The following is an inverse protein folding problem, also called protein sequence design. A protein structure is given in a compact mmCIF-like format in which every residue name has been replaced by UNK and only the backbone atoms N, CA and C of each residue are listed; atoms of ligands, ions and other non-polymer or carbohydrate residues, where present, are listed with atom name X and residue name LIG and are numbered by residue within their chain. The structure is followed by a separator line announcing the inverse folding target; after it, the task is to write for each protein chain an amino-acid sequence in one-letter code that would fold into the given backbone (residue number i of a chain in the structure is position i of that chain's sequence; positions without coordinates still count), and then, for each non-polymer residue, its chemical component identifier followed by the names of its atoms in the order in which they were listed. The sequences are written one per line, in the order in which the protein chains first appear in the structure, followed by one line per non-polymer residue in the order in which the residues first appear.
data_IF_421488353135
#
_entry.id   IF_421488353135
#
_cell.length_a   1.000
_cell.length_b   1.000
_cell.length_c   1.000
_cell.angle_alpha   90.00
_cell.angle_beta   90.00
_cell.angle_gamma   90.00
#
_symmetry.space_group_name_H-M   'P 1'
#
loop_
_entity.id
_entity.type
_entity.pdbx_description
1 polymer ?
#
# COMPACT_ATOMS: atom_id res chain seq x y z
N UNK A 1 9.23 -3.83 13.00
CA UNK A 1 8.82 -3.26 11.69
C UNK A 1 8.42 -2.10 11.16
N UNK A 2 9.54 -1.29 10.65
CA UNK A 2 9.17 0.09 10.62
C UNK A 2 9.05 0.41 9.25
N UNK A 3 9.46 -0.47 8.56
CA UNK A 3 8.30 -0.33 6.91
C UNK A 3 6.74 -0.64 6.54
N UNK A 4 6.37 -1.23 8.02
CA UNK A 4 4.47 -1.23 7.61
C UNK A 4 4.04 0.20 8.45
N UNK A 5 4.97 0.86 9.47
CA UNK A 5 4.03 2.15 9.79
C UNK A 5 4.45 3.06 8.52
N UNK A 6 5.48 3.10 7.89
CA UNK A 6 5.86 4.15 7.02
C UNK A 6 4.93 4.04 5.28
N UNK A 7 4.54 2.34 4.85
CA UNK A 7 3.25 2.54 4.73
C UNK A 7 2.20 2.45 5.17
N UNK A 8 2.36 2.78 6.42
CA UNK A 8 0.69 3.04 6.69
C UNK A 8 0.41 4.12 6.28
N UNK A 9 1.60 5.42 6.72
CA UNK A 9 1.29 6.95 6.15
C UNK A 9 1.36 7.27 5.06
N UNK A 10 2.06 6.40 3.53
CA UNK A 10 2.16 6.65 2.53
C UNK A 10 0.41 6.36 1.68
N UNK A 11 -0.20 5.11 2.27
CA UNK A 11 -1.66 5.13 1.76
C UNK A 11 -2.56 5.63 2.49
N UNK A 12 -2.22 6.22 3.84
CA UNK A 12 -3.12 7.19 3.94
C UNK A 12 -3.09 8.40 3.38
N UNK A 13 -2.05 9.05 3.24
CA UNK A 13 -1.74 10.13 2.11
C UNK A 13 -2.68 9.42 0.88
N UNK A 14 -1.95 8.83 0.12
CA UNK A 14 -3.13 8.62 -0.93
C UNK A 14 -4.60 8.28 -1.22
N UNK A 15 -5.29 8.09 0.52
CA UNK A 15 -6.53 8.00 0.70
C UNK A 15 -7.16 9.20 0.59
N UNK A 16 -6.69 10.17 0.87
CA UNK A 16 -6.66 11.68 1.17
C UNK A 16 -6.41 12.22 0.02
N UNK A 17 -5.50 12.11 -0.83
CA UNK A 17 -5.49 12.26 -2.06
C UNK A 17 -6.55 11.87 -3.27
N UNK A 18 -7.02 10.70 -3.34
CA UNK A 18 -8.14 10.25 -4.20
C UNK A 18 -10.01 11.04 -3.62
N UNK A 19 -9.65 10.93 -2.40
CA UNK A 19 -10.84 11.75 -1.58
C UNK A 19 -10.67 12.95 -1.28
N UNK A 20 -9.90 14.01 -1.77
CA UNK A 20 -9.63 15.16 -1.39
C UNK A 20 -10.57 16.32 -1.81
N UNK A 21 -11.93 15.90 -2.77
CA UNK A 21 -12.83 16.56 -3.27
C UNK A 21 -14.25 16.10 -2.85
N UNK A 22 -14.31 15.03 -2.28
CA UNK A 22 -15.07 14.36 -2.16
C UNK A 22 -15.78 14.79 -0.63
N UNK A 23 -17.20 14.90 0.66
CA UNK A 23 -17.68 14.87 1.39
C UNK A 23 -17.16 14.34 2.90
N UNK A 24 -16.74 12.74 2.61
CA UNK A 24 -15.80 12.27 3.58
C UNK A 24 -14.31 12.14 2.61
N UNK A 25 -13.16 12.75 3.27
CA UNK A 25 -11.97 13.32 2.47
C UNK A 25 -10.62 12.39 3.16
N UNK A 26 -11.26 11.00 3.96
CA UNK A 26 -9.97 10.39 4.16
C UNK A 26 -9.43 10.83 5.26
N UNK A 27 -10.01 12.21 6.43
CA UNK A 27 -9.16 12.41 7.43
C UNK A 27 -9.13 11.36 8.38
N UNK A 28 -7.41 11.45 8.96
CA UNK A 28 -7.53 10.17 10.10
C UNK A 28 -8.38 11.24 11.65
N UNK A 29 -9.01 10.31 12.33
CA UNK A 29 -9.09 10.91 13.51
C UNK A 29 -8.56 10.33 14.90
N UNK A 30 -7.96 11.01 15.28
CA UNK A 30 -6.67 11.36 16.51
C UNK A 30 -7.50 10.45 18.12
N UNK A 31 -8.73 10.60 17.89
CA UNK A 31 -9.36 10.25 19.30
C UNK A 31 -9.73 9.08 18.99
N UNK A 32 -9.76 8.10 18.02
CA UNK A 32 -11.06 6.80 17.90
C UNK A 32 -9.69 5.68 18.25
N UNK A 33 -10.21 4.63 18.68
CA UNK A 33 -9.29 3.33 18.59
C UNK A 33 -9.22 2.68 17.46
N UNK A 34 -10.03 3.04 16.07
CA UNK A 34 -9.58 3.35 14.99
C UNK A 34 -9.23 4.23 14.14
N UNK A 35 -8.03 4.26 13.33
CA UNK A 35 -7.48 5.24 12.36
C UNK A 35 -8.52 6.15 11.70
N UNK A 36 -9.50 5.35 11.37
CA UNK A 36 -10.83 6.41 10.85
C UNK A 36 -12.24 6.17 10.97
N UNK A 37 -11.70 6.04 12.68
CA UNK A 37 -12.98 5.80 13.51
C UNK A 37 -14.48 5.05 13.24
N UNK A 38 -15.91 5.40 13.42
CA UNK A 38 -17.12 5.07 12.91
C UNK A 38 -17.44 4.89 11.28
N UNK A 39 -16.50 5.17 10.40
CA UNK A 39 -16.79 4.82 9.09
C UNK A 39 -16.21 3.77 8.84
N UNK A 40 -15.39 2.71 9.62
CA UNK A 40 -14.94 1.34 9.70
C UNK A 40 -16.03 0.72 10.10
N UNK A 41 -17.23 0.87 11.38
CA UNK A 41 -17.44 0.20 11.50
C UNK A 41 -19.18 0.20 10.72
N UNK A 42 -19.15 0.74 9.57
CA UNK A 42 -20.40 0.58 8.86
C UNK A 42 -19.84 0.24 7.42
N UNK A 43 -20.60 -1.13 6.79
CA UNK A 43 -20.45 -1.37 5.36
C UNK A 43 -20.64 -0.61 4.35
N UNK A 44 -20.04 0.37 4.15
CA UNK A 44 -19.86 1.39 3.45
C UNK A 44 -18.54 1.50 2.13
N UNK A 45 -19.23 2.29 1.10
CA UNK A 45 -17.93 2.00 -0.33
C UNK A 45 -16.64 2.89 0.19
N UNK A 46 -16.83 3.91 1.43
CA UNK A 46 -15.64 3.96 1.91
C UNK A 46 -14.97 3.17 2.46
N UNK A 47 -15.76 2.86 3.73
CA UNK A 47 -14.75 1.28 4.68
C UNK A 47 -14.68 -0.02 3.57
N UNK A 48 -15.02 0.10 2.28
CA UNK A 48 -14.55 -1.06 1.03
C UNK A 48 -12.82 -0.75 0.68
N UNK A 49 -13.07 0.84 0.46
CA UNK A 49 -12.24 1.31 0.12
C UNK A 49 -10.42 1.66 0.86
N UNK A 50 -10.62 2.01 2.40
CA UNK A 50 -9.99 1.92 3.37
C UNK A 50 -9.14 0.80 3.50
N UNK A 51 -9.77 -0.48 3.54
CA UNK A 51 -9.30 -2.25 3.34
C UNK A 51 -8.87 -2.07 1.96
N UNK A 52 -8.98 -2.13 1.61
CA UNK A 52 -7.63 -2.35 0.20
C UNK A 52 -7.07 -1.34 0.39
N UNK A 53 -7.24 -0.26 0.02
CA UNK A 53 -5.68 0.75 0.25
C UNK A 53 -4.89 0.29 1.42
N UNK A 54 -5.22 0.46 2.21
CA UNK A 54 -4.32 -0.48 3.55
C UNK A 54 -3.88 -1.80 3.27
N UNK A 55 -4.52 -2.95 2.85
CA UNK A 55 -4.02 -4.11 2.57
C UNK A 55 -2.46 -3.17 1.36
N UNK A 56 -2.90 -2.69 0.01
CA UNK A 56 -1.91 -2.40 -1.12
C UNK A 56 -1.16 -1.57 0.12
N UNK A 57 -1.12 -0.67 0.60
CA UNK A 57 -0.05 0.14 1.75
C UNK A 57 1.00 -1.02 1.82
N UNK A 58 0.47 -1.79 2.69
CA UNK A 58 1.27 -3.01 3.62
C UNK A 58 2.34 -3.71 2.24
N UNK A 59 1.45 -4.08 1.67
CA UNK A 59 2.10 -4.68 0.25
C UNK A 59 2.98 -3.82 0.31
N UNK A 60 3.11 -3.00 -0.88
CA UNK A 60 3.68 -1.98 -0.77
C UNK A 60 5.13 -1.57 -0.25
N UNK A 61 4.90 -0.73 1.10
CA UNK A 61 6.06 -1.03 1.74
C UNK A 61 6.93 -2.21 2.27
N UNK A 62 6.03 -3.11 2.35
CA UNK A 62 7.25 -4.20 2.39
C UNK A 62 7.59 -4.41 1.19
N UNK A 63 7.04 -4.67 -0.21
CA UNK A 63 8.00 -5.23 -1.22
C UNK A 63 9.30 -4.20 -1.58
N UNK A 64 8.61 -2.60 -1.45
CA UNK A 64 9.83 -1.82 -1.25
C UNK A 64 11.34 -2.04 -0.08
N UNK A 65 10.82 -2.20 0.75
CA UNK A 65 11.70 -2.42 1.52
C UNK A 65 12.85 -4.03 1.47
N UNK A 66 12.22 -4.50 1.30
CA UNK A 66 12.25 -5.97 0.36
C UNK A 66 13.48 -5.91 -0.25
N UNK A 67 13.43 -4.57 -1.54
CA UNK A 67 13.94 -4.71 -2.62
C UNK A 67 14.86 -3.83 -2.35
N UNK A 68 14.56 -2.51 -1.45
CA UNK A 68 16.59 -1.75 -0.76
C UNK A 68 17.03 -2.66 0.13
N UNK A 69 16.79 -4.12 0.16
CA UNK A 69 17.48 -4.36 1.27
C UNK A 69 17.65 -4.62 3.39
N UNK A 70 16.66 -3.32 3.36
CA UNK A 70 16.21 -3.31 4.81
C UNK A 70 15.55 -4.22 5.52
N UNK A 71 15.01 -5.59 4.56
CA UNK A 71 14.77 -6.83 5.55
C UNK A 71 15.31 -7.88 5.08
N UNK A 72 16.11 -8.18 6.36
CA UNK A 72 16.92 -9.71 5.84
C UNK A 72 15.93 -11.03 5.79
N UNK A 73 14.85 -11.04 5.47
CA UNK A 73 14.14 -12.21 5.37
C UNK A 73 13.29 -12.07 3.85
N UNK A 74 13.23 -11.52 3.32
CA UNK A 74 12.78 -11.26 1.87
C UNK A 74 14.16 -10.52 0.75
N UNK A 75 13.89 -10.85 -0.19
CA UNK A 75 14.66 -10.33 -1.81
C UNK A 75 14.16 -10.07 -2.83
N UNK A 76 14.57 -9.83 -3.32
CA UNK A 76 14.04 -9.65 -4.95
C UNK A 76 13.95 -10.60 -5.72
N UNK A 77 12.67 -11.04 -6.63
CA UNK A 77 12.57 -12.77 -7.10
C UNK A 77 13.48 -12.90 -7.92
N UNK A 78 13.99 -13.93 -7.71
CA UNK A 78 15.32 -14.43 -8.88
C UNK A 78 14.58 -15.46 -9.79
N UNK A 79 13.52 -15.36 -9.91
CA UNK A 79 13.24 -15.85 -11.52
C UNK A 79 13.06 -14.97 -12.46
N UNK A 80 13.35 -13.32 -11.61
CA UNK A 80 13.38 -13.03 -13.21
C UNK A 80 14.76 -11.91 -13.15
N UNK A 81 15.89 -12.68 -13.81
CA UNK A 81 16.80 -12.48 -13.87
C UNK A 81 17.28 -13.16 -15.57
N UNK A 82 18.18 -12.17 -16.41
CA UNK A 82 18.74 -12.81 -17.98
C UNK A 82 17.92 -12.96 -19.12
N UNK A 83 18.30 -13.16 -19.75
CA UNK A 83 17.61 -12.90 -21.12
C UNK A 83 15.96 -13.77 -21.09
N UNK A 84 14.89 -12.90 -21.31
CA UNK A 84 13.81 -13.12 -21.98
C UNK A 84 13.03 -12.87 -23.56
N UNK A 85 11.90 -13.67 -23.36
CA UNK A 85 11.50 -12.82 -24.93
C UNK A 85 10.11 -12.99 -24.62
N UNK A 86 9.21 -12.23 -25.18
CA UNK A 86 8.12 -11.72 -25.16
C UNK A 86 6.98 -11.53 -26.69
N UNK A 87 6.43 -11.20 -26.89
CA UNK A 87 5.86 -10.72 -28.26
C UNK A 87 5.93 -9.46 -28.98
N UNK A 88 7.09 -8.99 -28.34
CA UNK A 88 7.40 -7.55 -28.74
C UNK A 88 9.40 -7.83 -29.03
N UNK A 89 9.79 -8.65 -28.46
CA UNK A 89 11.30 -9.23 -28.49
C UNK A 89 11.76 -9.74 -27.41
N UNK A 90 13.68 -9.93 -27.91
CA UNK A 90 14.40 -10.26 -26.38
C UNK A 90 14.55 -8.93 -25.75
N UNK A 91 14.64 -9.24 -25.02
CA UNK A 91 14.95 -8.39 -23.63
C UNK A 91 15.87 -9.16 -22.16
N UNK A 92 16.45 -8.57 -21.65
CA UNK A 92 17.33 -8.83 -20.42
C UNK A 92 16.68 -8.11 -19.20
N UNK A 93 16.28 -8.61 -17.94
CA UNK A 93 15.91 -8.41 -16.92
C UNK A 93 16.55 -7.87 -16.06
#
# INVERSE_FOLDING_TARGET
MQSISEGAKEWIKECQHQFRHYRWNCSTLDRDHTVFGRVMLRSSREAAFVYAISSAGVVHAITRACSQGDLKVCNCDSHKHGQASDDKGSFDW
#
